data_IF_107632741465
#
_entry.id   IF_107632741465
#
_cell.length_a   1.000
_cell.length_b   1.000
_cell.length_c   1.000
_cell.angle_alpha   90.00
_cell.angle_beta   90.00
_cell.angle_gamma   90.00
#
_symmetry.space_group_name_H-M   'P 1'
#
loop_
_entity.id
_entity.type
_entity.pdbx_description
1 polymer ?
#
# COMPACT_ATOMS: atom_id res chain seq x y z
N UNK A 1 23.53 -4.57 14.03
CA UNK A 1 22.84 -4.23 14.22
C UNK A 1 21.93 -3.93 12.41
N UNK A 2 21.15 -4.22 12.58
CA UNK A 2 20.37 -3.83 11.37
C UNK A 2 20.14 -2.67 10.74
N UNK A 3 20.40 -2.48 9.79
CA UNK A 3 20.65 -1.15 8.99
C UNK A 3 19.20 -0.60 8.28
N UNK A 4 18.54 0.75 9.44
CA UNK A 4 17.25 1.02 9.44
C UNK A 4 17.58 1.82 7.59
N UNK A 5 18.56 2.26 7.29
CA UNK A 5 18.14 2.52 5.84
C UNK A 5 17.79 1.77 4.65
N UNK A 6 18.11 0.35 5.04
CA UNK A 6 18.01 -0.61 4.33
C UNK A 6 16.58 -1.12 4.44
N UNK A 7 16.06 -1.07 5.76
CA UNK A 7 14.69 -1.43 6.16
C UNK A 7 13.52 -0.56 5.42
N UNK A 8 13.69 0.53 5.42
CA UNK A 8 12.91 1.47 5.29
C UNK A 8 12.64 1.53 3.46
N UNK A 9 14.08 1.33 2.55
CA UNK A 9 13.99 1.44 1.28
C UNK A 9 13.22 0.08 0.84
N UNK A 10 13.68 -1.17 1.78
CA UNK A 10 12.52 -2.40 1.34
C UNK A 10 11.12 -2.41 1.51
N UNK A 11 10.64 -1.87 2.47
CA UNK A 11 9.13 -1.08 2.65
C UNK A 11 8.80 -0.46 1.22
N UNK A 12 9.54 0.62 1.28
CA UNK A 12 9.01 1.42 0.11
C UNK A 12 8.74 0.38 -0.85
N UNK A 13 9.94 -0.19 -1.72
CA UNK A 13 10.08 -1.15 -2.70
C UNK A 13 8.74 -1.95 -2.29
N UNK A 14 8.50 -2.62 -1.61
CA UNK A 14 6.94 -3.64 -1.35
C UNK A 14 6.27 -2.95 -2.07
N UNK A 15 5.89 -1.99 -1.43
CA UNK A 15 4.49 -0.85 -1.55
C UNK A 15 4.66 -0.23 -2.84
N UNK A 16 5.83 0.16 -3.74
CA UNK A 16 6.14 0.54 -4.95
C UNK A 16 5.22 -0.65 -5.83
N UNK A 17 5.97 -2.43 -5.49
CA UNK A 17 5.32 -3.00 -6.27
C UNK A 17 3.93 -3.17 -5.89
N UNK A 18 3.50 -2.99 -4.73
CA UNK A 18 1.99 -2.74 -4.68
C UNK A 18 1.63 -1.97 -5.65
N UNK A 19 1.47 -0.66 -5.76
CA UNK A 19 0.81 0.32 -6.01
C UNK A 19 0.83 -0.03 -8.10
N UNK A 20 2.12 -0.61 -8.45
CA UNK A 20 2.05 -0.92 -9.87
C UNK A 20 1.51 -1.86 -10.15
N UNK A 21 1.35 -3.44 -9.34
CA UNK A 21 0.77 -4.59 -9.50
C UNK A 21 -1.04 -3.94 -9.65
N UNK A 22 -1.36 -3.10 -8.57
CA UNK A 22 -3.19 -2.66 -8.92
C UNK A 22 -3.14 -1.80 -10.06
N UNK A 23 -2.28 -1.29 -10.54
CA UNK A 23 -2.16 -0.13 -11.66
C UNK A 23 -2.57 -1.75 -12.86
N UNK A 24 -1.79 -2.35 -13.35
CA UNK A 24 -1.27 -3.41 -13.74
C UNK A 24 -2.88 -3.81 -13.90
N UNK A 25 -3.15 -4.18 -12.76
CA UNK A 25 -4.94 -4.99 -12.67
C UNK A 25 -5.86 -4.28 -13.34
N UNK A 26 -5.90 -3.05 -13.06
CA UNK A 26 -6.73 -2.18 -13.30
C UNK A 26 -6.56 -1.89 -15.29
N UNK A 27 -5.69 -1.93 -16.07
CA UNK A 27 -5.28 -1.95 -17.09
C UNK A 27 -5.59 -3.55 -17.58
N UNK A 28 -5.75 -4.33 -17.17
CA UNK A 28 -5.76 -6.03 -17.65
C UNK A 28 -6.99 -6.03 -17.99
N UNK A 29 -7.59 -5.59 -16.51
CA UNK A 29 -9.21 -5.66 -16.79
C UNK A 29 -9.61 -5.25 -17.68
N UNK A 30 -9.57 -4.08 -17.94
CA UNK A 30 -9.90 -3.07 -19.19
C UNK A 30 -10.05 -3.80 -20.37
N UNK A 31 -8.75 -4.63 -20.83
CA UNK A 31 -8.46 -4.86 -22.31
C UNK A 31 -8.91 -6.89 -22.29
N UNK A 32 -9.07 -7.62 -21.12
CA UNK A 32 -8.97 -8.78 -20.97
C UNK A 32 -10.16 -9.09 -20.23
N UNK A 33 -11.57 -8.63 -20.81
CA UNK A 33 -13.15 -9.14 -20.15
C UNK A 33 -13.10 -10.21 -19.53
N UNK A 34 -12.46 -11.55 -20.55
CA UNK A 34 -13.21 -12.80 -20.70
C UNK A 34 -12.36 -13.73 -19.74
N UNK A 35 -11.04 -13.23 -19.19
CA UNK A 35 -10.01 -14.04 -18.49
C UNK A 35 -10.92 -13.24 -16.88
N UNK A 36 -11.72 -12.18 -16.48
CA UNK A 36 -11.33 -11.45 -15.37
C UNK A 36 -10.93 -11.98 -14.28
N UNK A 37 -11.66 -13.48 -13.87
CA UNK A 37 -11.85 -14.26 -12.32
C UNK A 37 -10.47 -14.46 -12.36
N UNK A 38 -9.48 -15.05 -13.68
CA UNK A 38 -7.92 -15.69 -13.18
C UNK A 38 -7.10 -14.66 -13.00
N UNK A 39 -7.52 -13.29 -13.73
CA UNK A 39 -6.56 -12.13 -13.99
C UNK A 39 -7.16 -11.70 -12.57
N UNK A 40 -8.18 -11.40 -12.15
CA UNK A 40 -8.24 -11.20 -10.42
C UNK A 40 -7.75 -11.94 -9.35
N UNK A 41 -7.59 -13.21 -9.39
CA UNK A 41 -7.01 -14.54 -8.46
C UNK A 41 -5.52 -13.85 -8.72
N UNK A 42 -4.89 -13.85 -9.63
CA UNK A 42 -3.31 -13.94 -9.71
C UNK A 42 -2.97 -12.74 -9.04
N UNK A 43 -3.47 -11.49 -9.47
CA UNK A 43 -3.33 -10.22 -8.81
C UNK A 43 -3.53 -10.15 -7.51
N UNK A 44 -4.89 -10.34 -6.83
CA UNK A 44 -4.81 -10.79 -5.28
C UNK A 44 -4.16 -10.98 -4.81
N UNK A 45 -3.30 -12.74 -5.09
CA UNK A 45 -2.29 -13.16 -4.63
C UNK A 45 -0.80 -12.48 -4.53
N UNK A 46 -0.84 -11.52 -5.53
CA UNK A 46 0.39 -10.71 -5.44
C UNK A 46 0.53 -9.59 -4.57
N UNK A 47 -1.09 -9.02 -4.54
CA UNK A 47 -1.00 -7.71 -4.30
C UNK A 47 -1.12 -8.29 -2.17
N UNK A 48 -1.60 -9.79 -1.92
CA UNK A 48 -1.55 -10.42 -0.42
C UNK A 48 -0.03 -10.64 -0.05
N UNK A 49 0.41 -11.18 -0.76
CA UNK A 49 2.04 -11.40 -0.83
C UNK A 49 3.06 -10.19 -0.44
N UNK A 50 2.59 -9.07 -1.40
CA UNK A 50 3.06 -7.92 -1.06
C UNK A 50 3.08 -7.31 0.13
N UNK A 51 1.53 -6.62 0.61
CA UNK A 51 0.96 -7.00 2.25
C UNK A 51 1.84 -7.52 3.03
N UNK A 52 1.49 -8.95 3.67
CA UNK A 52 2.35 -9.76 4.10
C UNK A 52 3.92 -9.75 4.48
N UNK A 53 4.17 -9.14 3.33
CA UNK A 53 5.47 -8.95 3.11
C UNK A 53 6.19 -7.75 3.67
N UNK A 54 5.28 -6.88 3.41
CA UNK A 54 5.61 -5.21 4.21
C UNK A 54 5.31 -5.02 5.69
N UNK A 55 4.15 -5.57 6.35
CA UNK A 55 3.53 -5.39 7.39
C UNK A 55 4.54 -5.59 8.37
N UNK A 56 5.29 -7.02 8.77
CA UNK A 56 6.03 -7.54 9.63
C UNK A 56 7.12 -6.68 9.85
N UNK A 57 7.87 -5.94 8.39
CA UNK A 57 8.70 -4.83 8.84
C UNK A 57 8.91 -3.51 8.87
N UNK A 58 7.40 -3.21 8.36
CA UNK A 58 7.01 -1.66 8.98
C UNK A 58 6.74 -1.70 10.58
N UNK A 59 6.40 -2.51 11.14
CA UNK A 59 5.87 -2.54 12.55
C UNK A 59 7.02 -2.65 13.34
N UNK A 60 8.35 -3.40 13.04
CA UNK A 60 9.45 -3.49 13.69
C UNK A 60 10.02 -2.21 13.41
N UNK A 61 9.92 -1.69 12.25
CA UNK A 61 10.76 -0.56 12.35
C UNK A 61 10.36 0.77 12.96
N UNK A 62 8.75 1.02 13.40
CA UNK A 62 8.36 1.43 13.82
C UNK A 62 8.47 1.72 15.85
N UNK A 63 8.52 -0.13 15.76
CA UNK A 63 9.06 -0.42 17.63
C UNK A 63 10.67 -0.22 17.60
N UNK A 64 11.66 0.07 17.05
CA UNK A 64 12.70 0.33 17.04
C UNK A 64 12.99 1.71 16.93
N UNK A 65 12.27 2.55 16.50
CA UNK A 65 12.39 3.86 16.47
C UNK A 65 11.92 4.97 17.31
N UNK A 66 10.49 4.10 18.01
CA UNK A 66 9.76 4.77 19.12
C UNK A 66 10.32 4.87 20.71
N UNK A 67 10.81 5.67 21.22
CA UNK A 67 11.00 5.77 22.27
C UNK A 67 9.64 4.31 23.61
N UNK A 68 10.23 4.13 24.32
CA UNK A 68 8.75 3.25 24.83
C UNK A 68 8.23 3.73 25.24
N UNK A 69 8.40 4.92 26.27
CA UNK A 69 7.28 5.76 26.78
C UNK A 69 5.75 5.62 25.80
N UNK A 70 6.23 5.76 24.50
CA UNK A 70 5.09 6.35 23.51
C UNK A 70 4.73 5.01 22.78
N UNK A 71 5.57 4.01 22.65
CA UNK A 71 5.45 3.02 21.68
C UNK A 71 4.00 2.49 22.34
N UNK A 72 3.35 2.16 22.99
CA UNK A 72 1.58 1.82 23.50
C UNK A 72 1.25 2.70 22.18
N UNK A 73 1.60 3.73 23.06
CA UNK A 73 0.05 5.22 22.14
C UNK A 73 0.62 4.80 20.64
N UNK A 74 1.51 4.95 20.11
CA UNK A 74 1.77 5.23 18.51
C UNK A 74 1.10 3.83 17.86
N UNK A 75 1.59 2.41 18.59
CA UNK A 75 0.89 1.47 17.89
C UNK A 75 -0.43 1.07 18.29
N UNK A 76 -1.30 1.67 19.17
CA UNK A 76 -2.66 1.74 19.16
C UNK A 76 -2.82 2.39 18.29
N UNK A 77 -2.52 3.80 18.03
CA UNK A 77 -3.17 5.08 16.92
C UNK A 77 -3.20 3.81 15.44
N UNK A 78 -2.07 3.70 15.27
CA UNK A 78 -1.96 2.62 14.22
C UNK A 78 -2.74 1.76 13.69
N UNK A 79 -3.07 0.88 14.28
CA UNK A 79 -4.12 -0.07 14.76
C UNK A 79 -5.15 0.18 14.78
N UNK A 80 -5.83 1.79 15.32
CA UNK A 80 -7.31 2.14 15.34
C UNK A 80 -7.23 2.57 13.60
N UNK A 81 -6.31 3.41 13.58
CA UNK A 81 -6.51 3.59 11.74
C UNK A 81 -6.84 2.88 10.98
N UNK A 82 -5.85 1.63 10.89
CA UNK A 82 -5.93 0.03 9.93
C UNK A 82 -7.37 -0.06 10.48
N UNK A 83 -8.28 -0.53 11.17
CA UNK A 83 -9.19 -0.81 11.62
C UNK A 83 -10.35 -0.20 11.22
N UNK A 84 -9.97 1.32 11.08
CA UNK A 84 -11.41 2.52 10.56
C UNK A 84 -11.04 2.30 9.55
N UNK A 85 -10.07 2.37 8.76
CA UNK A 85 -9.96 2.62 7.42
C UNK A 85 -10.51 1.60 6.27
N UNK A 86 -10.34 0.37 7.03
CA UNK A 86 -10.95 -0.97 6.64
C UNK A 86 -12.57 -0.81 5.96
N UNK A 87 -12.94 -0.43 6.89
CA UNK A 87 -14.86 -0.59 6.94
C UNK A 87 -14.95 0.78 6.08
N UNK A 88 -13.90 2.05 5.61
CA UNK A 88 -14.32 3.01 5.28
C UNK A 88 -14.14 2.92 3.82
N UNK A 89 -13.13 1.95 3.25
CA UNK A 89 -12.62 1.76 2.35
C UNK A 89 -13.40 0.51 2.09
N UNK A 90 -14.25 -0.28 2.35
CA UNK A 90 -15.40 -1.58 1.53
C UNK A 90 -16.33 -0.27 1.82
N UNK A 91 -16.99 0.87 2.33
CA UNK A 91 -18.01 1.74 2.22
C UNK A 91 -17.52 2.17 0.77
N UNK A 92 -16.52 2.99 0.67
CA UNK A 92 -16.16 3.72 -0.37
C UNK A 92 -16.38 3.10 -1.76
N UNK A 93 -15.69 1.74 -1.85
CA UNK A 93 -15.41 0.70 -2.65
C UNK A 93 -16.92 0.07 -3.33
N UNK A 94 -17.47 -0.27 -2.53
CA UNK A 94 -18.89 -0.75 -2.63
C UNK A 94 -19.79 0.33 -3.12
N UNK A 95 -19.67 1.32 -2.98
CA UNK A 95 -20.48 2.40 -3.28
C UNK A 95 -20.05 2.84 -5.03
N UNK A 96 -18.53 3.08 -5.25
CA UNK A 96 -18.16 3.00 -6.09
C UNK A 96 -18.67 2.06 -7.68
N UNK A 97 -18.58 1.04 -6.82
CA UNK A 97 -18.69 -0.38 -7.77
C UNK A 97 -20.00 -0.67 -8.27
N UNK A 98 -21.21 -0.17 -7.31
CA UNK A 98 -22.53 0.55 -7.53
C UNK A 98 -22.44 1.35 -8.70
N UNK A 99 -22.09 2.44 -9.31
CA UNK A 99 -22.24 3.43 -10.07
C UNK A 99 -21.30 3.44 -11.44
N UNK A 100 -20.00 2.50 -10.88
CA UNK A 100 -18.70 2.76 -11.68
C UNK A 100 -18.88 1.22 -12.17
N UNK A 101 -18.34 0.89 -13.41
CA UNK A 101 -17.58 -0.67 -13.92
C UNK A 101 -16.06 -0.61 -13.36
N UNK A 102 -16.13 -1.91 -12.74
CA UNK A 102 -14.83 -2.41 -11.66
C UNK A 102 -13.64 -2.20 -12.60
N UNK A 103 -13.36 -2.41 -14.35
CA UNK A 103 -11.96 -1.73 -14.41
C UNK A 103 -11.89 -0.49 -14.28
N UNK A 104 -12.35 0.49 -14.75
CA UNK A 104 -12.70 1.95 -14.40
C UNK A 104 -11.88 2.43 -12.76
N UNK A 105 -12.50 1.80 -12.17
CA UNK A 105 -12.52 1.63 -10.70
C UNK A 105 -10.86 1.25 -10.22
N UNK A 106 -11.20 -0.21 -10.57
CA UNK A 106 -9.09 -0.32 -9.63
C UNK A 106 -8.40 0.66 -11.12
N UNK A 107 -8.76 0.67 -11.96
CA UNK A 107 -7.46 1.85 -12.86
C UNK A 107 -7.14 3.03 -12.39
N UNK A 108 -8.03 3.70 -11.65
CA UNK A 108 -8.30 4.75 -10.76
C UNK A 108 -7.23 4.89 -9.65
N UNK A 109 -7.99 3.76 -8.96
CA UNK A 109 -7.18 3.55 -7.58
C UNK A 109 -5.98 2.85 -7.77
N UNK A 110 -5.21 2.11 -8.78
CA UNK A 110 -3.87 2.10 -9.43
C UNK A 110 -3.25 3.26 -9.32
N UNK A 111 -3.91 4.54 -10.24
CA UNK A 111 -3.32 5.84 -10.52
C UNK A 111 -3.54 6.63 -9.00
N UNK A 112 -4.29 6.61 -8.58
CA UNK A 112 -4.13 6.95 -7.02
C UNK A 112 -3.17 6.50 -6.44
N UNK A 113 -3.24 5.20 -5.92
CA UNK A 113 -2.27 4.73 -5.22
C UNK A 113 -0.64 5.35 -5.41
N UNK A 114 0.05 4.84 -6.66
CA UNK A 114 0.97 5.08 -7.52
C UNK A 114 1.20 6.95 -7.37
N UNK A 115 0.82 7.90 -7.26
CA UNK A 115 0.94 9.02 -7.43
C UNK A 115 1.35 9.22 -5.36
N UNK A 116 0.68 8.57 -4.65
CA UNK A 116 1.10 8.52 -3.04
C UNK A 116 2.57 8.01 -3.17
N UNK A 117 2.67 6.97 -3.50
CA UNK A 117 3.84 6.12 -3.57
C UNK A 117 5.28 7.22 -3.95
N UNK A 118 4.86 7.89 -5.28
CA UNK A 118 5.80 8.69 -5.51
C UNK A 118 5.72 9.84 -4.95
N UNK A 119 4.65 11.00 -4.06
CA UNK A 119 4.85 11.45 -3.35
C UNK A 119 5.64 10.90 -2.22
N UNK A 120 5.54 10.10 -1.60
CA UNK A 120 6.28 9.05 -0.76
C UNK A 120 8.29 9.35 -0.76
N UNK A 121 8.12 8.88 -2.00
CA UNK A 121 9.14 8.37 -2.47
C UNK A 121 10.05 10.02 -2.53
N UNK A 122 9.61 10.96 -2.65
CA UNK A 122 9.49 12.50 -3.33
C UNK A 122 10.46 12.99 -2.20
N UNK A 123 9.10 12.58 -1.38
CA UNK A 123 9.65 13.54 -0.04
C UNK A 123 10.37 12.75 1.21
N UNK A 124 10.65 11.48 0.95
CA UNK A 124 12.03 10.72 1.67
C UNK A 124 12.87 11.17 1.10
N UNK A 125 13.15 11.27 -0.39
CA UNK A 125 14.61 11.69 -1.60
C UNK A 125 14.91 12.65 -0.87
N UNK A 126 13.88 13.93 -0.60
CA UNK A 126 14.55 15.05 -0.20
C UNK A 126 15.12 15.41 0.99
N UNK A 127 13.75 14.44 1.97
CA UNK A 127 15.25 14.11 3.85
C UNK A 127 16.33 13.81 3.74
N UNK A 128 16.46 12.90 3.27
CA UNK A 128 17.64 11.94 2.69
C UNK A 128 19.15 12.78 2.39
N UNK A 129 18.64 14.05 1.41
CA UNK A 129 19.87 14.65 1.02
C UNK A 129 20.06 16.39 2.01
N UNK A 130 18.73 16.26 3.01
CA UNK A 130 18.97 17.63 3.65
C UNK A 130 20.07 17.03 4.87
N UNK A 131 20.10 16.06 5.29
CA UNK A 131 20.73 15.48 6.33
C UNK A 131 22.52 14.79 6.23
N UNK A 132 22.70 15.43 4.99
CA UNK A 132 24.37 15.39 4.22
C UNK A 132 24.65 16.80 4.11
#
# INVERSE_FOLDING_TARGET
AINIKNITRFIIRLYSSFAVALLILGISLSFFKHETLIIFIVFELILGISTALSDPPLFTYVQEVIPKENLGKVMTFLYTLAQLLTPVGVLIYSTLFAKIDYPTVFLISGIVVNIIVIFVLLFLGRKSKNLA
#
